data_IF_009148237649
#
_entry.id   IF_009148237649
#
_cell.length_a   1.000
_cell.length_b   1.000
_cell.length_c   1.000
_cell.angle_alpha   90.00
_cell.angle_beta   90.00
_cell.angle_gamma   90.00
#
_symmetry.space_group_name_H-M   'P 1'
#
loop_
_entity.id
_entity.type
_entity.pdbx_description
1 polymer ?
#
# COMPACT_ATOMS: atom_id res chain seq x y z
N UNK A 1 4.11 2.20 -11.02
CA UNK A 1 3.39 2.95 -9.70
C UNK A 1 2.14 3.79 -10.17
N UNK A 2 2.72 5.47 -11.25
CA UNK A 2 1.54 6.00 -11.13
C UNK A 2 0.33 5.65 -11.77
N UNK A 3 0.02 4.37 -12.68
CA UNK A 3 -1.42 3.93 -13.12
C UNK A 3 -1.61 3.34 -12.27
N UNK A 4 -0.76 2.23 -11.88
CA UNK A 4 -1.55 1.61 -10.57
C UNK A 4 -1.84 2.66 -9.50
N UNK A 5 -1.68 3.89 -8.99
CA UNK A 5 -2.04 4.72 -8.51
C UNK A 5 -3.24 5.51 -8.66
N UNK A 6 -3.57 5.59 -9.77
CA UNK A 6 -4.68 5.64 -10.34
C UNK A 6 -5.86 4.44 -10.43
N UNK A 7 -5.79 3.26 -10.24
CA UNK A 7 -6.43 2.37 -10.12
C UNK A 7 -6.64 2.36 -8.89
N UNK A 8 -5.96 2.35 -7.51
CA UNK A 8 -6.05 2.31 -6.56
C UNK A 8 -6.90 3.60 -6.00
N UNK A 9 -7.01 4.68 -6.66
CA UNK A 9 -7.83 5.82 -6.25
C UNK A 9 -9.37 6.05 -6.89
N UNK A 10 -9.33 5.10 -7.53
CA UNK A 10 -10.69 4.84 -8.11
C UNK A 10 -11.17 3.75 -8.49
N UNK A 11 -11.08 2.54 -7.25
CA UNK A 11 -11.79 1.31 -7.16
C UNK A 11 -11.32 0.67 -8.19
N UNK A 12 -10.05 0.69 -8.77
CA UNK A 12 -9.90 -0.23 -10.09
C UNK A 12 -9.00 -1.07 -10.48
N UNK A 13 -8.48 -1.52 -8.73
CA UNK A 13 -7.50 -2.38 -8.88
C UNK A 13 -8.40 -4.15 -8.83
N UNK A 14 -7.73 -5.23 -9.29
CA UNK A 14 -8.42 -6.18 -9.52
C UNK A 14 -8.69 -7.00 -8.08
N UNK A 15 -8.55 -6.75 -6.76
CA UNK A 15 -9.38 -6.85 -5.91
C UNK A 15 -10.09 -8.53 -5.84
N UNK A 16 -10.23 -9.00 -4.91
CA UNK A 16 -11.22 -10.08 -4.44
C UNK A 16 -12.66 -9.82 -4.44
N UNK A 17 -12.86 -8.77 -3.85
CA UNK A 17 -14.42 -7.87 -3.96
C UNK A 17 -14.51 -7.28 -5.50
N UNK A 18 -13.94 -7.23 -6.08
CA UNK A 18 -13.59 -6.14 -7.52
C UNK A 18 -13.91 -7.13 -8.38
N UNK A 19 -13.31 -8.39 -8.30
CA UNK A 19 -13.52 -9.83 -9.31
C UNK A 19 -15.08 -10.11 -9.03
N UNK A 20 -15.48 -10.29 -7.68
CA UNK A 20 -17.41 -10.36 -8.11
C UNK A 20 -18.14 -9.59 -8.45
N UNK A 21 -17.75 -7.95 -8.29
CA UNK A 21 -18.91 -7.49 -8.87
C UNK A 21 -18.35 -7.59 -10.43
N UNK A 22 -17.00 -7.60 -10.92
CA UNK A 22 -17.17 -8.04 -12.49
C UNK A 22 -17.77 -9.45 -13.15
N UNK A 23 -18.37 -9.92 -12.31
CA UNK A 23 -19.01 -11.48 -12.64
C UNK A 23 -17.61 -12.94 -12.66
N UNK A 24 -16.47 -12.40 -11.96
CA UNK A 24 -15.52 -13.64 -11.85
C UNK A 24 -15.96 -14.09 -10.77
N UNK A 25 -16.28 -15.54 -11.27
CA UNK A 25 -16.66 -16.96 -9.99
C UNK A 25 -15.30 -17.08 -8.96
N UNK A 26 -15.88 -16.66 -8.13
CA UNK A 26 -15.09 -16.96 -6.88
C UNK A 26 -15.87 -17.99 -6.05
N UNK A 27 -15.65 -19.37 -5.39
CA UNK A 27 -16.23 -19.32 -3.81
C UNK A 27 -16.60 -18.35 -2.85
N UNK A 28 -17.45 -18.51 -1.73
CA UNK A 28 -17.48 -17.55 -0.84
C UNK A 28 -16.13 -17.26 -0.01
N UNK A 29 -15.45 -18.52 -0.09
CA UNK A 29 -13.63 -18.56 1.02
C UNK A 29 -13.39 -18.12 0.07
N UNK A 30 -12.94 -17.77 -1.33
CA UNK A 30 -11.80 -17.17 -2.23
C UNK A 30 -11.86 -15.89 -1.86
N UNK A 31 -13.17 -15.52 -0.65
CA UNK A 31 -12.80 -14.01 -1.25
C UNK A 31 -12.06 -13.24 -0.22
N UNK A 32 -11.88 -13.60 0.86
CA UNK A 32 -10.83 -13.79 2.14
C UNK A 32 -9.80 -13.26 1.66
N UNK A 33 -9.04 -12.01 2.20
CA UNK A 33 -8.42 -11.58 2.46
C UNK A 33 -6.82 -12.47 3.02
N UNK A 34 -5.90 -12.78 1.90
CA UNK A 34 -4.51 -14.12 2.31
C UNK A 34 -3.78 -13.44 3.04
N UNK A 35 -3.96 -11.67 2.96
CA UNK A 35 -2.44 -11.20 4.09
C UNK A 35 -2.44 -11.66 5.44
N UNK A 36 -3.82 -10.75 5.97
CA UNK A 36 -4.04 -11.05 7.13
C UNK A 36 -4.50 -11.91 8.25
N UNK A 37 -5.20 -13.39 7.44
CA UNK A 37 -5.51 -14.59 7.82
C UNK A 37 -6.61 -14.19 9.19
N UNK A 38 -7.45 -13.05 9.03
CA UNK A 38 -8.59 -12.30 9.88
C UNK A 38 -10.07 -12.81 9.20
N UNK A 39 -10.25 -13.85 8.45
CA UNK A 39 -11.26 -14.33 7.47
C UNK A 39 -11.86 -13.03 7.42
N UNK A 40 -11.67 -11.70 6.87
CA UNK A 40 -12.24 -10.77 6.40
C UNK A 40 -12.01 -10.62 5.17
N UNK A 41 -13.39 -10.50 4.30
CA UNK A 41 -13.49 -9.84 2.85
C UNK A 41 -12.46 -8.94 1.96
N UNK A 42 -11.76 -9.47 1.15
CA UNK A 42 -10.50 -8.25 0.80
C UNK A 42 -11.54 -7.22 -0.26
N UNK A 43 -11.50 -6.08 -0.13
CA UNK A 43 -11.94 -5.24 -0.67
C UNK A 43 -10.48 -4.67 -0.55
N UNK A 44 -10.43 -3.20 -1.49
CA UNK A 44 -9.78 -1.95 -1.37
C UNK A 44 -9.38 -1.26 0.30
N UNK A 45 -9.90 -1.17 1.03
CA UNK A 45 -10.41 -0.63 1.67
C UNK A 45 -9.83 -0.99 2.94
N UNK A 46 -10.28 -2.55 2.83
CA UNK A 46 -9.36 -3.36 3.82
C UNK A 46 -8.22 -3.57 3.67
N UNK A 47 -7.95 -4.27 2.35
CA UNK A 47 -6.37 -4.59 1.59
C UNK A 47 -5.19 -3.28 2.35
N UNK A 48 -5.53 -2.21 1.73
CA UNK A 48 -4.81 -0.91 1.77
C UNK A 48 -4.82 -0.04 2.89
N UNK A 49 -5.80 -0.69 4.09
CA UNK A 49 -5.71 0.61 4.91
C UNK A 49 -5.95 -0.28 6.31
N UNK A 50 -7.15 -0.88 6.55
CA UNK A 50 -7.60 -1.69 7.62
C UNK A 50 -7.09 -2.55 7.80
N UNK A 51 -7.00 -3.69 7.08
CA UNK A 51 -5.62 -5.20 7.11
C UNK A 51 -4.53 -4.37 8.55
N UNK A 52 -4.62 -6.02 9.32
CA UNK A 52 -3.71 -6.06 10.21
C UNK A 52 -2.19 -5.58 9.70
N UNK A 53 -1.59 -6.19 8.47
CA UNK A 53 -0.98 -6.12 7.46
C UNK A 53 -0.59 -4.76 7.28
N UNK A 54 -1.46 -4.11 6.58
CA UNK A 54 -1.45 -2.87 6.18
C UNK A 54 -1.20 -1.95 7.22
N UNK A 55 -1.82 -2.01 8.21
CA UNK A 55 -2.01 -1.58 9.43
C UNK A 55 -0.48 -1.13 9.79
N UNK A 56 0.45 -2.30 10.15
CA UNK A 56 1.72 -2.42 10.72
C UNK A 56 2.96 -1.38 9.92
N UNK A 57 2.19 -1.74 8.07
CA UNK A 57 3.28 -0.66 7.01
C UNK A 57 2.66 0.62 7.47
N UNK A 58 1.97 1.17 7.58
CA UNK A 58 1.62 2.47 7.31
C UNK A 58 1.89 2.93 9.07
N UNK A 59 2.14 1.85 10.48
CA UNK A 59 2.67 2.51 11.40
C UNK A 59 4.03 2.80 11.03
N UNK A 60 4.37 1.39 10.55
CA UNK A 60 6.46 1.71 10.35
C UNK A 60 6.69 2.86 9.37
N UNK A 61 5.75 3.33 8.61
CA UNK A 61 6.03 4.76 8.11
C UNK A 61 5.32 5.71 8.97
N UNK A 62 4.99 5.73 9.89
CA UNK A 62 4.38 6.74 10.70
C UNK A 62 3.54 7.56 9.87
N UNK A 63 2.57 7.13 8.89
CA UNK A 63 1.45 7.11 7.91
C UNK A 63 -0.08 6.85 8.77
N UNK A 64 -0.68 7.98 9.22
CA UNK A 64 -1.85 8.28 10.00
C UNK A 64 -3.07 8.01 8.98
N UNK A 65 -3.73 7.39 8.84
CA UNK A 65 -5.23 7.30 8.07
C UNK A 65 -6.55 7.02 8.75
N UNK A 66 -6.51 8.14 10.13
CA UNK A 66 -8.03 8.29 10.89
C UNK A 66 -8.34 9.35 11.31
N UNK A 67 -8.46 9.99 9.96
CA UNK A 67 -8.64 11.59 9.75
C UNK A 67 -9.46 11.80 8.67
N UNK A 68 -10.31 11.14 8.50
CA UNK A 68 -11.44 11.67 7.21
C UNK A 68 -12.85 10.68 7.35
N UNK A 69 -14.13 11.24 6.53
CA UNK A 69 -14.96 10.21 6.33
C UNK A 69 -14.90 9.62 5.22
N UNK A 70 -14.08 9.38 4.09
CA UNK A 70 -13.76 8.99 3.05
C UNK A 70 -12.22 9.13 2.61
N UNK A 71 -11.56 8.20 1.34
CA UNK A 71 -10.31 8.17 1.35
C UNK A 71 -9.47 9.05 1.00
N UNK A 72 -10.52 10.56 0.01
CA UNK A 72 -9.75 11.78 -0.33
C UNK A 72 -9.25 12.51 0.67
N UNK A 73 -10.57 12.53 1.93
CA UNK A 73 -10.28 13.20 3.14
C UNK A 73 -9.11 12.77 3.98
N UNK A 74 -8.70 11.33 4.44
CA UNK A 74 -8.02 10.26 4.63
C UNK A 74 -6.63 10.43 4.27
N UNK A 75 -6.28 10.66 3.05
CA UNK A 75 -5.64 11.38 2.33
C UNK A 75 -5.02 12.61 2.49
N UNK A 76 -5.42 13.33 2.30
CA UNK A 76 -5.34 14.54 2.73
C UNK A 76 -5.03 14.97 4.39
N UNK A 77 -5.51 13.99 4.72
CA UNK A 77 -4.97 14.56 6.20
C UNK A 77 -3.81 13.54 6.94
N UNK A 78 -3.76 12.68 5.97
CA UNK A 78 -2.66 11.67 6.18
C UNK A 78 -1.34 12.38 5.72
N UNK A 79 -1.18 13.08 4.46
CA UNK A 79 -0.42 14.03 3.75
C UNK A 79 0.25 15.35 4.68
N UNK A 80 -1.27 16.00 4.98
CA UNK A 80 -0.81 17.14 5.60
C UNK A 80 0.29 16.73 7.40
N UNK A 81 0.24 15.61 8.19
CA UNK A 81 0.29 15.00 9.19
C UNK A 81 2.08 14.44 8.78
N UNK A 82 2.01 14.17 7.64
CA UNK A 82 3.44 13.26 7.25
C UNK A 82 4.68 13.90 7.29
N UNK A 83 4.43 15.37 7.00
CA UNK A 83 5.42 17.12 6.84
C UNK A 83 6.56 16.80 6.24
N UNK A 84 6.46 15.97 5.41
CA UNK A 84 7.62 15.63 4.00
C UNK A 84 6.78 15.51 2.52
N UNK A 85 8.05 16.14 2.29
CA UNK A 85 7.29 17.00 0.44
C UNK A 85 6.77 15.90 -0.34
N UNK A 86 7.31 14.88 -0.05
CA UNK A 86 7.32 13.21 -0.68
C UNK A 86 6.82 12.23 -0.21
N UNK A 87 5.23 13.26 0.23
CA UNK A 87 3.95 11.84 0.73
C UNK A 87 3.70 10.80 -0.11
N UNK A 88 3.69 11.43 -1.20
CA UNK A 88 2.68 10.45 -2.30
C UNK A 88 3.93 9.33 -2.54
N UNK A 89 5.21 9.82 -3.13
CA UNK A 89 6.07 8.89 -3.31
C UNK A 89 6.56 7.63 -2.06
N UNK A 90 6.30 8.12 -1.47
CA UNK A 90 6.18 6.75 -0.13
C UNK A 90 4.73 6.14 0.18
N UNK A 91 3.75 6.95 -0.01
CA UNK A 91 2.69 6.19 0.08
C UNK A 91 2.57 5.49 -1.11
N UNK A 92 2.34 5.77 -2.28
CA UNK A 92 2.57 4.84 -3.25
C UNK A 92 3.37 3.96 -3.77
N UNK A 93 4.64 3.92 -3.12
CA UNK A 93 5.30 2.93 -3.23
C UNK A 93 5.26 1.56 -2.10
N UNK A 94 4.92 2.41 -0.81
CA UNK A 94 3.87 1.18 -0.01
C UNK A 94 3.21 0.42 -0.79
N UNK A 95 2.15 1.08 -1.02
CA UNK A 95 0.87 0.15 -1.34
C UNK A 95 1.21 -0.71 -2.55
N UNK A 96 1.81 -0.32 -3.21
CA UNK A 96 2.20 -0.50 -4.41
C UNK A 96 3.20 -2.47 -4.28
N UNK A 97 3.71 -2.48 -2.91
CA UNK A 97 4.57 -3.36 -2.26
C UNK A 97 3.59 -4.14 -1.61
N UNK A 98 2.76 -3.58 -0.95
CA UNK A 98 1.45 -4.26 -0.49
C UNK A 98 0.94 -5.01 -1.69
N UNK A 99 0.45 -4.27 -2.24
CA UNK A 99 -0.25 -5.24 -3.63
C UNK A 99 0.40 -6.22 -4.71
N UNK A 100 2.01 -6.19 -4.49
CA UNK A 100 3.15 -7.16 -5.17
C UNK A 100 2.97 -8.39 -4.34
N UNK A 101 2.95 -8.02 -2.81
CA UNK A 101 2.93 -9.18 -1.66
C UNK A 101 1.52 -9.66 -2.15
N UNK A 102 0.43 -9.57 -1.57
CA UNK A 102 -0.86 -9.64 -2.04
C UNK A 102 -1.12 -11.07 -3.27
N UNK A 103 -0.23 -10.70 -4.21
CA UNK A 103 -0.50 -10.97 -6.25
C UNK A 103 0.61 -11.94 -6.11
N UNK A 104 1.78 -12.44 -4.86
CA UNK A 104 2.60 -13.67 -4.62
C UNK A 104 1.86 -14.34 -4.13
N UNK A 105 1.19 -14.14 -2.80
CA UNK A 105 0.16 -14.77 -1.71
C UNK A 105 -0.58 -15.34 -2.41
N UNK A 106 -1.46 -14.88 -3.91
CA UNK A 106 -2.65 -14.96 -4.55
C UNK A 106 -1.98 -16.40 -5.43
N UNK A 107 -1.45 -15.80 -6.64
CA UNK A 107 -1.06 -16.08 -7.41
C UNK A 107 -0.08 -17.45 -7.47
N UNK A 108 1.17 -17.27 -6.44
CA UNK A 108 2.42 -18.23 -6.34
C UNK A 108 2.21 -18.72 -4.96
N UNK A 109 1.73 -18.65 -4.01
CA UNK A 109 1.38 -19.31 -3.05
C UNK A 109 2.84 -18.71 -1.68
N UNK A 110 3.42 -17.41 -1.79
CA UNK A 110 4.07 -16.86 -1.39
C UNK A 110 4.23 -16.45 -0.21
N UNK A 111 4.96 -16.36 1.00
CA UNK A 111 4.62 -15.74 2.14
C UNK A 111 4.97 -14.22 2.06
N UNK A 112 3.26 -13.69 2.68
CA UNK A 112 3.35 -12.59 2.71
C UNK A 112 3.89 -12.03 4.27
N UNK A 113 5.25 -11.49 4.19
CA UNK A 113 5.62 -11.09 5.53
C UNK A 113 6.48 -9.34 5.62
N UNK A 114 6.53 -9.28 6.82
CA UNK A 114 6.41 -7.67 6.90
C UNK A 114 8.07 -7.45 6.21
N UNK A 115 9.23 -8.04 6.63
CA UNK A 115 10.58 -8.11 6.43
C UNK A 115 10.54 -8.46 4.77
N UNK A 116 9.87 -8.90 3.83
CA UNK A 116 9.59 -8.97 3.11
C UNK A 116 9.18 -7.33 1.96
N UNK A 117 8.12 -7.45 2.83
CA UNK A 117 7.30 -5.86 1.99
C UNK A 117 8.78 -4.79 2.54
N UNK A 118 9.40 -4.62 3.53
CA UNK A 118 10.01 -3.51 3.88
C UNK A 118 11.57 -3.70 3.17
N UNK A 119 12.15 -4.96 2.59
CA UNK A 119 13.10 -5.02 1.67
C UNK A 119 12.77 -4.64 0.83
N UNK A 120 11.12 -4.62 0.07
CA UNK A 120 11.15 -4.15 -1.28
C UNK A 120 10.85 -2.90 -1.28
N UNK A 121 10.37 -2.41 -0.36
CA UNK A 121 10.08 -1.04 0.22
C UNK A 121 11.07 -0.18 -0.63
N UNK A 122 11.93 -0.63 0.71
CA UNK A 122 13.36 -0.28 0.75
C UNK A 122 14.02 0.56 -1.10
N UNK A 123 14.09 -0.89 -1.43
CA UNK A 123 15.35 -1.00 -2.51
C UNK A 123 13.72 -0.08 -3.35
N UNK A 124 12.76 -0.20 -3.65
CA UNK A 124 11.85 0.92 -4.83
C UNK A 124 11.88 1.99 -4.22
N UNK A 125 11.95 2.40 -3.39
CA UNK A 125 11.82 3.96 -2.53
C UNK A 125 13.06 4.02 -2.73
N UNK A 126 14.32 4.03 -2.67
CA UNK A 126 15.83 3.81 -2.87
C UNK A 126 16.14 4.34 -4.32
N UNK A 127 15.42 3.35 -5.32
CA UNK A 127 15.42 3.44 -7.04
C UNK A 127 14.64 5.10 -7.12
N UNK A 128 13.75 4.95 -6.77
CA UNK A 128 12.65 6.42 -7.00
C UNK A 128 13.32 7.44 -6.31
N UNK A 129 14.16 7.53 -5.58
CA UNK A 129 15.18 9.09 -4.97
C UNK A 129 15.66 9.81 -5.97
N UNK A 130 16.43 8.67 -7.05
CA UNK A 130 17.04 9.25 -8.14
C UNK A 130 16.21 9.63 -9.51
N UNK A 131 15.28 9.62 -8.99
CA UNK A 131 13.76 10.09 -10.36
C UNK A 131 13.10 11.22 -9.34
N UNK A 132 13.20 11.73 -8.26
CA UNK A 132 12.65 12.90 -7.69
C UNK A 132 12.89 14.12 -8.05
N UNK A 133 12.70 15.25 -8.33
CA UNK A 133 13.29 16.61 -8.05
C UNK A 133 14.65 16.61 -7.17
N UNK A 134 15.67 17.43 -7.67
CA UNK A 134 16.84 17.31 -6.89
C UNK A 134 16.65 17.96 -5.53
N UNK A 135 15.53 19.14 -5.43
CA UNK A 135 15.48 19.85 -4.10
C UNK A 135 14.60 19.09 -3.15
N UNK A 136 14.47 18.01 -3.63
CA UNK A 136 13.74 16.51 -2.55
C UNK A 136 14.84 15.43 -2.07
N UNK A 137 15.56 15.22 -3.01
CA UNK A 137 16.31 14.19 -2.82
C UNK A 137 17.42 13.56 -1.77
N UNK A 138 17.69 14.98 -1.10
CA UNK A 138 18.59 14.63 0.09
C UNK A 138 17.66 14.24 1.15
N UNK A 139 16.80 14.99 1.02
CA UNK A 139 15.40 14.69 2.45
C UNK A 139 14.44 13.30 2.06
N UNK A 140 14.70 12.63 1.15
CA UNK A 140 13.88 11.70 0.60
C UNK A 140 14.96 10.66 1.42
N UNK A 141 16.77 10.35 0.80
CA UNK A 141 17.43 9.81 0.89
C UNK A 141 18.11 9.99 2.44
N UNK A 142 17.90 11.26 3.77
CA UNK A 142 18.01 11.16 4.72
C UNK A 142 16.80 10.09 5.36
N UNK A 143 15.75 10.05 5.06
CA UNK A 143 14.36 9.72 5.43
C UNK A 143 14.41 8.33 5.50
N UNK A 144 14.87 7.52 4.17
CA UNK A 144 14.99 6.36 4.15
C UNK A 144 15.97 5.86 5.00
N UNK A 145 17.34 6.56 5.13
CA UNK A 145 18.80 6.26 5.93
C UNK A 145 18.09 5.62 7.38
N UNK A 146 16.62 6.73 7.73
CA UNK A 146 16.19 6.47 9.32
C UNK A 146 15.42 5.62 9.44
N UNK A 147 14.74 4.68 8.47
CA UNK A 147 13.97 3.52 8.67
C UNK A 147 15.25 1.99 8.27
N UNK A 148 16.43 2.34 8.30
CA UNK A 148 17.04 1.28 8.25
C UNK A 148 17.56 0.89 9.92
#
# INVERSE_FOLDING_TARGET
IKVFGWLLFFDRLNTKDMLVRRHWRSSQYDNLCLICNEYVYEDRIHLFFNCNFSSRVWNYLSIDWSGGSDIQQCILHARTRFRHPFFFEVMLTAAWNIWILRNGRTFRAERATFSAWKCKFIHDISLLAHRVKDSIKPKLLAWIGSLL
#
